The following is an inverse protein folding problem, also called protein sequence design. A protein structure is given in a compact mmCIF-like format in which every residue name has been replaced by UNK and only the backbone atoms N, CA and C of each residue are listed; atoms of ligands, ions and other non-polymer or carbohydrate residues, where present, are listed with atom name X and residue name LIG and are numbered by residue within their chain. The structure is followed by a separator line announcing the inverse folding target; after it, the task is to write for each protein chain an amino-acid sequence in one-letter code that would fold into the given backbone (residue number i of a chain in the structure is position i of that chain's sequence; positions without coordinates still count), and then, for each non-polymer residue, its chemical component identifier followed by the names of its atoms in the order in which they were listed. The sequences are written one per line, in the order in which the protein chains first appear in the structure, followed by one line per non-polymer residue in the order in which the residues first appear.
data_IF_148950150377
#
_entry.id   IF_148950150377
#
_cell.length_a   1.000
_cell.length_b   1.000
_cell.length_c   1.000
_cell.angle_alpha   90.00
_cell.angle_beta   90.00
_cell.angle_gamma   90.00
#
_symmetry.space_group_name_H-M   'P 1'
#
loop_
_entity.id
_entity.type
_entity.pdbx_description
1 polymer ?
#
# COMPACT_ATOMS: atom_id res chain seq x y z
N UNK A 1 7.40 -12.94 21.75
CA UNK A 1 6.40 -13.09 20.75
C UNK A 1 5.27 -12.18 20.93
N UNK A 2 5.51 -10.95 20.60
CA UNK A 2 4.39 -9.91 21.24
C UNK A 2 3.26 -9.93 19.72
N UNK A 3 2.46 -10.19 20.37
CA UNK A 3 0.87 -10.48 19.38
C UNK A 3 1.17 -9.25 18.39
N UNK A 4 0.37 -9.40 17.53
CA UNK A 4 0.74 -7.85 16.43
C UNK A 4 -0.76 -8.19 17.00
N UNK A 5 -1.63 -6.83 17.58
CA UNK A 5 -2.72 -6.26 18.00
C UNK A 5 -3.51 -6.26 16.26
N UNK A 6 -4.61 -7.09 16.55
CA UNK A 6 -5.69 -7.27 15.39
C UNK A 6 -5.24 -6.22 14.62
N UNK A 7 -4.84 -6.26 13.27
CA UNK A 7 -5.30 -5.34 12.50
C UNK A 7 -6.29 -5.64 11.78
N UNK A 8 -7.43 -4.87 11.98
CA UNK A 8 -8.24 -4.49 11.89
C UNK A 8 -8.32 -4.70 9.95
N UNK A 9 -9.04 -5.00 9.07
CA UNK A 9 -9.31 -4.51 7.70
C UNK A 9 -7.72 -4.26 6.83
N UNK A 10 -6.72 -4.68 7.08
CA UNK A 10 -5.77 -4.51 5.60
C UNK A 10 -5.96 -5.63 4.99
N UNK A 11 -6.78 -5.31 3.81
CA UNK A 11 -6.79 -6.35 2.07
C UNK A 11 -5.56 -5.97 1.17
N UNK A 12 -5.00 -6.91 1.12
CA UNK A 12 -4.03 -6.26 0.02
C UNK A 12 -4.48 -6.69 -1.18
N UNK A 13 -4.65 -5.31 -2.28
CA UNK A 13 -4.49 -5.49 -3.30
C UNK A 13 -3.57 -5.92 -4.47
N UNK A 14 -3.92 -6.58 -5.16
CA UNK A 14 -2.90 -7.32 -6.21
C UNK A 14 -3.24 -7.06 -7.80
N UNK A 15 -2.24 -6.18 -7.99
CA UNK A 15 -2.08 -6.12 -9.50
C UNK A 15 -1.20 -7.08 -10.11
N UNK A 16 -1.68 -8.00 -11.49
CA UNK A 16 -1.13 -8.38 -12.18
C UNK A 16 -0.33 -7.82 -13.22
N UNK A 17 0.67 -7.98 -13.23
CA UNK A 17 1.85 -7.28 -14.02
C UNK A 17 1.60 -7.51 -15.58
N UNK A 18 1.04 -8.75 -16.01
CA UNK A 18 0.81 -8.75 -17.72
C UNK A 18 -0.41 -7.93 -17.76
N UNK A 19 -1.27 -7.59 -16.37
CA UNK A 19 -2.68 -7.23 -17.19
C UNK A 19 -2.31 -5.51 -17.23
N UNK A 20 -1.13 -5.12 -17.36
CA UNK A 20 -1.01 -3.75 -17.34
C UNK A 20 -1.87 -2.91 -16.77
N UNK A 21 -3.09 -3.26 -16.10
CA UNK A 21 -4.04 -2.08 -15.29
C UNK A 21 -3.40 -1.60 -14.47
N UNK A 22 -2.48 -2.00 -13.57
CA UNK A 22 -1.88 -1.31 -12.62
C UNK A 22 -0.94 0.90 -13.32
N UNK A 23 -0.38 0.07 -14.54
CA UNK A 23 0.10 1.18 -15.21
C UNK A 23 -0.77 2.45 -15.82
N UNK A 24 -2.21 1.85 -16.21
CA UNK A 24 -3.47 2.52 -16.44
C UNK A 24 -4.06 3.17 -15.45
N UNK A 25 -3.73 2.79 -13.95
CA UNK A 25 -4.01 3.30 -13.19
C UNK A 25 -3.59 4.69 -12.50
N UNK A 26 -2.16 4.25 -12.70
CA UNK A 26 -0.87 5.11 -12.24
C UNK A 26 -1.20 6.58 -13.27
N UNK A 27 -1.28 5.82 -14.57
CA UNK A 27 -1.33 7.08 -15.34
C UNK A 27 -2.44 8.11 -15.25
N UNK A 28 -3.76 7.62 -14.52
CA UNK A 28 -5.02 7.99 -14.30
C UNK A 28 -4.94 9.03 -13.39
N UNK A 29 -4.81 8.27 -12.30
CA UNK A 29 -4.50 9.19 -11.11
C UNK A 29 -3.45 10.18 -10.96
N UNK A 30 -2.15 9.97 -11.47
CA UNK A 30 -1.47 11.22 -11.93
C UNK A 30 -2.91 12.44 -12.64
N UNK A 31 -2.95 12.35 -13.51
CA UNK A 31 -4.21 13.01 -14.50
C UNK A 31 -4.81 13.84 -13.78
N UNK A 32 -5.79 13.58 -12.79
CA UNK A 32 -6.23 13.92 -11.17
C UNK A 32 -5.72 14.47 -10.23
N UNK A 33 -4.03 14.51 -10.12
CA UNK A 33 -3.52 15.20 -8.95
C UNK A 33 -2.80 14.72 -7.76
N UNK A 34 -3.43 12.82 -7.89
CA UNK A 34 -2.94 12.26 -6.80
C UNK A 34 -1.46 12.49 -6.56
N UNK A 35 -1.29 12.53 -5.38
CA UNK A 35 0.39 11.54 -4.86
C UNK A 35 0.49 10.24 -5.43
N UNK A 36 1.70 9.79 -5.85
CA UNK A 36 2.02 8.35 -6.34
C UNK A 36 3.17 7.93 -5.32
N UNK A 37 3.51 7.03 -4.48
CA UNK A 37 4.80 6.42 -3.74
C UNK A 37 4.78 5.33 -4.22
N UNK A 38 5.87 4.88 -5.36
CA UNK A 38 6.19 3.65 -5.95
C UNK A 38 7.13 2.85 -4.76
N UNK A 39 7.30 1.75 -4.10
CA UNK A 39 8.54 1.04 -3.68
C UNK A 39 8.75 0.01 -4.58
N UNK A 40 10.13 -0.25 -5.23
CA UNK A 40 10.70 -0.75 -6.27
C UNK A 40 11.39 -1.77 -5.56
N UNK A 41 11.01 -3.17 -5.49
CA UNK A 41 11.48 -4.01 -5.05
C UNK A 41 12.73 -4.80 -5.36
N UNK A 42 13.39 -4.05 -6.85
CA UNK A 42 15.08 -4.87 -6.84
C UNK A 42 15.82 -3.70 -5.88
N UNK A 43 15.30 -3.44 -5.72
CA UNK A 43 16.04 -1.88 -4.54
C UNK A 43 16.43 -2.25 -3.52
N UNK A 44 15.80 -3.42 -2.80
CA UNK A 44 15.93 -4.09 -0.99
C UNK A 44 16.32 -5.49 -1.65
N UNK A 45 17.27 -5.37 -0.61
CA UNK A 45 17.65 -7.07 -0.34
C UNK A 45 17.98 -7.05 0.96
N UNK A 46 18.23 -6.06 1.28
CA UNK A 46 18.30 -6.04 3.18
C UNK A 46 17.55 -4.60 4.12
N UNK A 47 17.55 -4.53 5.32
CA UNK A 47 17.33 -3.28 5.73
C UNK A 47 17.86 -1.92 5.48
N UNK A 48 18.79 -2.21 5.18
CA UNK A 48 19.76 -0.71 4.88
C UNK A 48 19.18 -0.44 3.38
N UNK A 49 18.63 -1.53 2.38
CA UNK A 49 18.71 -1.04 1.01
C UNK A 49 16.65 -0.58 1.05
N UNK A 50 16.00 -1.41 1.90
CA UNK A 50 14.90 -1.12 2.55
C UNK A 50 14.27 0.10 2.56
N UNK A 51 15.49 1.03 3.73
CA UNK A 51 15.35 2.16 4.72
C UNK A 51 15.58 3.19 3.67
N UNK A 52 16.51 2.97 2.26
CA UNK A 52 16.98 3.96 0.96
C UNK A 52 15.86 4.15 0.55
N UNK A 53 14.94 3.17 0.17
CA UNK A 53 14.25 3.16 -0.55
C UNK A 53 12.67 3.75 -0.65
N UNK A 54 12.76 3.48 1.11
CA UNK A 54 11.77 4.86 1.68
C UNK A 54 11.87 5.96 1.35
N UNK A 55 13.17 6.11 2.06
CA UNK A 55 13.52 7.94 1.86
C UNK A 55 13.49 8.03 -0.23
N UNK A 56 13.38 7.47 -0.89
CA UNK A 56 13.47 7.26 -2.35
C UNK A 56 12.11 7.23 -2.68
N UNK A 57 11.34 6.74 -2.36
CA UNK A 57 9.91 6.99 -2.40
C UNK A 57 9.21 7.35 -2.30
N UNK A 58 9.24 7.92 -0.55
CA UNK A 58 8.10 9.50 -0.02
C UNK A 58 8.80 10.69 -0.44
N UNK A 59 10.01 11.11 -1.12
CA UNK A 59 10.94 11.76 -1.54
C UNK A 59 10.69 13.25 -0.93
N UNK A 60 11.42 12.84 0.68
CA UNK A 60 11.74 13.77 1.92
C UNK A 60 12.80 14.70 1.30
N UNK A 61 12.22 15.65 1.46
CA UNK A 61 12.91 17.02 1.15
C UNK A 61 13.89 17.27 2.32
N UNK A 62 14.14 16.64 3.64
CA UNK A 62 14.86 16.23 4.68
C UNK A 62 16.27 15.56 4.39
N UNK A 63 17.26 15.67 5.17
CA UNK A 63 18.44 14.62 5.41
C UNK A 63 17.75 14.02 6.59
N UNK A 64 18.04 12.86 6.58
CA UNK A 64 16.77 11.98 7.53
C UNK A 64 18.34 11.99 8.88
N UNK A 65 17.52 11.51 9.60
CA UNK A 65 19.01 11.41 10.76
C UNK A 65 19.40 10.18 10.57
N UNK A 66 21.07 9.93 10.54
CA UNK A 66 21.53 8.55 10.95
C UNK A 66 21.63 7.83 11.58
N UNK A 67 19.91 7.84 12.70
CA UNK A 67 19.95 7.30 13.85
C UNK A 67 19.03 6.06 13.16
N UNK A 68 19.47 4.77 12.85
CA UNK A 68 18.35 3.85 13.10
C UNK A 68 17.11 3.40 12.58
N UNK A 69 16.53 2.49 12.02
CA UNK A 69 16.20 1.63 11.05
C UNK A 69 14.30 2.38 11.82
N UNK A 70 14.31 2.65 12.86
CA UNK A 70 13.10 2.79 13.79
C UNK A 70 12.19 4.19 12.57
N UNK A 71 12.67 5.10 12.36
CA UNK A 71 12.29 6.16 11.87
C UNK A 71 11.29 6.12 10.14
N UNK A 72 11.80 5.20 10.03
CA UNK A 72 11.10 5.19 8.67
C UNK A 72 9.32 4.79 8.71
N UNK A 73 9.27 4.46 10.02
CA UNK A 73 7.69 4.83 10.34
C UNK A 73 7.10 5.81 10.34
N UNK A 74 7.74 6.75 11.16
CA UNK A 74 7.62 8.10 11.35
C UNK A 74 7.46 8.95 10.08
N UNK A 75 8.15 8.59 9.00
CA UNK A 75 8.13 8.99 7.70
C UNK A 75 7.14 8.74 6.75
N UNK A 76 6.70 7.56 6.61
CA UNK A 76 6.16 7.39 5.58
C UNK A 76 4.78 7.78 6.36
N UNK A 77 4.20 7.40 7.54
CA UNK A 77 2.96 8.46 7.99
C UNK A 77 2.89 9.98 7.59
N UNK A 78 4.19 10.53 7.40
CA UNK A 78 4.04 11.63 7.94
C UNK A 78 4.09 12.83 6.52
N UNK A 79 4.22 11.85 5.24
CA UNK A 79 3.79 12.46 4.00
C UNK A 79 3.26 13.56 3.76
N UNK A 80 2.23 14.19 4.11
CA UNK A 80 1.44 15.24 4.46
C UNK A 80 1.93 16.59 4.54
N UNK A 81 2.97 16.34 5.28
CA UNK A 81 4.08 17.34 5.52
C UNK A 81 5.06 17.97 4.79
N UNK A 82 4.93 17.40 3.64
CA UNK A 82 5.76 18.06 2.48
C UNK A 82 4.86 17.77 1.35
N UNK A 83 4.13 16.85 0.60
CA UNK A 83 3.60 16.62 -0.24
C UNK A 83 1.90 17.01 0.02
N UNK A 84 1.28 17.48 -1.14
CA UNK A 84 0.11 18.17 -1.16
C UNK A 84 -1.03 16.96 -1.10
N UNK A 85 -2.02 15.84 -0.54
CA UNK A 85 -2.64 15.11 -0.25
C UNK A 85 -4.13 15.16 -0.46
N UNK A 86 -3.71 16.73 -1.46
CA UNK A 86 -5.43 16.90 -1.30
C UNK A 86 -6.17 16.34 -2.06
N UNK A 87 -5.32 15.69 -3.85
CA UNK A 87 -6.12 15.04 -4.23
C UNK A 87 -6.30 13.02 -3.91
N UNK A 88 -5.37 12.82 -2.62
CA UNK A 88 -4.94 11.46 -2.22
C UNK A 88 -3.73 11.21 -2.67
N UNK A 89 -3.59 9.80 -2.24
CA UNK A 89 -2.26 9.38 -2.23
C UNK A 89 -2.53 7.71 -2.66
N UNK A 90 -1.39 7.20 -3.75
CA UNK A 90 -1.49 5.92 -4.05
C UNK A 90 -0.17 5.22 -3.84
N UNK A 91 -0.25 4.19 -2.99
CA UNK A 91 0.82 3.47 -2.56
C UNK A 91 1.24 2.24 -3.19
N UNK A 92 2.03 1.98 -4.01
CA UNK A 92 2.25 0.58 -4.58
C UNK A 92 3.77 0.06 -4.52
N UNK A 93 3.90 -1.26 -4.65
CA UNK A 93 5.17 -2.00 -4.36
C UNK A 93 5.00 -2.41 -6.43
N UNK A 94 6.00 -2.75 -7.05
CA UNK A 94 6.89 -2.51 -7.89
C UNK A 94 7.33 -4.14 -7.77
N UNK A 95 6.94 -5.20 -8.86
CA UNK A 95 7.43 -6.77 -8.39
C UNK A 95 7.55 -7.42 -7.33
N UNK A 96 6.39 -7.53 -6.10
CA UNK A 96 6.50 -7.60 -5.36
C UNK A 96 6.96 -8.96 -4.71
N UNK A 97 6.30 -10.31 -5.92
CA UNK A 97 6.88 -11.53 -5.70
C UNK A 97 8.15 -11.55 -5.79
N UNK A 98 9.14 -10.60 -6.44
CA UNK A 98 10.57 -10.05 -6.28
C UNK A 98 10.85 -10.45 -4.98
N UNK A 99 10.19 -9.53 -4.17
CA UNK A 99 10.91 -9.34 -2.84
C UNK A 99 10.47 -10.13 -1.69
N UNK A 100 9.61 -11.13 -1.86
CA UNK A 100 8.88 -12.21 -1.66
C UNK A 100 10.41 -13.07 -1.58
N UNK A 101 10.43 -13.42 -2.84
CA UNK A 101 11.43 -14.23 -3.01
C UNK A 101 12.64 -14.16 -2.49
N UNK A 102 13.30 -12.81 -2.58
CA UNK A 102 14.60 -12.43 -2.35
C UNK A 102 14.85 -11.94 -0.96
N UNK A 103 14.13 -11.55 -0.35
CA UNK A 103 14.10 -11.01 1.09
C UNK A 103 12.72 -11.04 1.72
N UNK A 104 12.22 -12.43 2.47
CA UNK A 104 10.86 -12.67 2.88
C UNK A 104 10.56 -11.26 4.24
N UNK A 105 11.78 -11.17 4.80
CA UNK A 105 11.81 -10.17 6.22
C UNK A 105 11.28 -8.81 5.44
N UNK A 106 11.77 -8.32 4.56
CA UNK A 106 11.94 -7.04 4.01
C UNK A 106 10.62 -6.73 3.40
N UNK A 107 10.05 -8.19 2.87
CA UNK A 107 8.78 -7.78 2.36
C UNK A 107 7.56 -7.52 3.23
N UNK A 108 7.63 -8.61 4.61
CA UNK A 108 6.83 -7.92 5.98
C UNK A 108 7.22 -6.86 6.11
N UNK A 109 8.10 -6.30 6.42
CA UNK A 109 8.43 -4.96 7.06
C UNK A 109 7.85 -3.73 5.61
N UNK A 110 8.06 -3.69 4.86
CA UNK A 110 7.44 -2.75 3.51
C UNK A 110 5.75 -2.83 4.04
N UNK A 111 5.17 -4.33 3.85
CA UNK A 111 3.87 -4.58 4.41
C UNK A 111 3.36 -3.81 5.29
N UNK A 112 4.29 -4.19 6.46
CA UNK A 112 3.33 -3.33 7.75
C UNK A 112 3.81 -1.58 7.72
N UNK A 113 4.91 -1.09 7.08
CA UNK A 113 4.71 0.55 6.34
C UNK A 113 3.79 0.70 6.06
N UNK A 114 2.69 -0.13 4.73
CA UNK A 114 1.77 0.22 3.99
C UNK A 114 0.45 0.37 5.10
N UNK A 115 0.35 -0.83 5.53
CA UNK A 115 -0.41 -0.78 7.08
C UNK A 115 -0.65 0.00 7.43
N UNK A 116 0.24 0.50 8.18
CA UNK A 116 0.60 2.02 9.04
C UNK A 116 -0.03 3.46 8.36
N UNK A 117 0.33 3.69 7.14
CA UNK A 117 0.18 4.44 6.12
C UNK A 117 -1.64 4.29 5.92
N UNK A 118 -2.27 3.13 5.83
CA UNK A 118 -3.59 2.90 5.43
C UNK A 118 -4.15 3.54 7.24
N UNK A 119 -4.04 3.11 7.74
CA UNK A 119 -4.16 3.30 9.50
C UNK A 119 -3.78 4.90 9.38
N UNK A 120 -3.61 5.37 9.24
CA UNK A 120 -3.25 6.90 9.12
C UNK A 120 -4.03 7.77 8.67
N UNK A 121 -3.72 7.60 6.98
CA UNK A 121 -4.32 8.23 6.18
C UNK A 121 -5.88 7.71 6.00
N UNK A 122 -6.35 6.80 6.93
CA UNK A 122 -8.28 6.25 6.60
C UNK A 122 -8.61 7.08 7.77
N UNK A 123 -7.55 6.83 8.89
CA UNK A 123 -8.44 6.99 10.77
C UNK A 123 -8.14 8.34 10.85
N UNK A 124 -7.48 9.28 10.94
CA UNK A 124 -7.27 10.44 11.19
C UNK A 124 -8.50 11.60 10.48
N UNK A 125 -8.99 11.02 9.12
CA UNK A 125 -9.91 12.08 8.56
C UNK A 125 -11.18 11.75 8.95
N UNK A 126 -11.59 10.46 9.42
CA UNK A 126 -12.96 9.78 9.92
C UNK A 126 -12.96 10.36 11.56
N UNK A 127 -12.03 10.78 12.03
CA UNK A 127 -12.42 11.91 13.11
C UNK A 127 -12.70 13.37 12.54
N UNK A 128 -12.32 13.68 12.06
CA UNK A 128 -12.81 15.13 11.72
C UNK A 128 -14.05 15.21 10.35
N UNK A 129 -14.69 14.00 10.61
CA UNK A 129 -16.18 13.79 10.03
C UNK A 129 -16.16 14.15 8.37
N UNK A 130 -15.11 14.24 7.37
CA UNK A 130 -15.27 14.00 5.62
C UNK A 130 -15.06 12.80 5.96
N UNK A 131 -15.69 12.15 4.96
CA UNK A 131 -15.49 10.45 4.33
C UNK A 131 -15.01 10.55 2.95
N UNK A 132 -13.71 10.61 3.23
CA UNK A 132 -12.73 10.80 2.36
C UNK A 132 -11.42 9.76 2.48
N UNK A 133 -11.59 8.86 1.38
CA UNK A 133 -10.96 7.86 0.82
C UNK A 133 -9.81 8.28 0.13
N UNK A 134 -8.87 9.12 0.19
CA UNK A 134 -7.57 9.63 0.10
C UNK A 134 -6.13 8.92 -0.11
N UNK A 135 -6.65 7.07 0.45
CA UNK A 135 -5.25 6.05 0.50
C UNK A 135 -5.85 4.93 -0.66
N UNK A 136 -5.06 4.95 -0.76
CA UNK A 136 -4.94 3.55 -1.93
C UNK A 136 -3.83 2.86 -1.95
N UNK A 137 -4.07 1.76 -2.24
CA UNK A 137 -2.80 0.99 -1.67
C UNK A 137 -2.82 -0.65 -2.57
N UNK A 138 -1.13 -1.22 -3.12
CA UNK A 138 -1.53 -2.23 -4.14
C UNK A 138 -0.03 -2.68 -4.55
N UNK A 139 -0.25 -4.13 -4.84
CA UNK A 139 1.06 -4.77 -4.93
C UNK A 139 1.32 -5.58 -6.00
N UNK A 140 2.22 -5.44 -7.04
CA UNK A 140 2.32 -6.36 -7.99
C UNK A 140 3.05 -6.91 -8.33
N UNK A 141 2.22 -8.13 -8.90
CA UNK A 141 3.15 -9.35 -9.09
C UNK A 141 2.88 -9.98 -10.20
N UNK A 142 4.11 -10.92 -10.81
CA UNK A 142 3.68 -11.71 -12.13
C UNK A 142 2.59 -12.54 -11.77
N UNK A 143 1.51 -12.68 -12.75
CA UNK A 143 1.11 -13.83 -12.61
C UNK A 143 0.90 -15.36 -12.22
N UNK A 144 2.37 -15.85 -12.92
CA UNK A 144 2.97 -16.91 -12.35
C UNK A 144 3.45 -17.23 -11.11
N UNK A 145 3.61 -16.07 -10.30
CA UNK A 145 3.51 -15.94 -8.89
C UNK A 145 2.74 -15.69 -8.19
N UNK A 146 1.52 -15.56 -8.70
CA UNK A 146 -0.05 -15.10 -7.30
C UNK A 146 -0.30 -16.17 -6.75
N UNK A 147 0.47 -17.67 -6.67
CA UNK A 147 0.06 -18.00 -5.43
C UNK A 147 1.43 -18.00 -4.37
N UNK A 148 2.33 -17.53 -4.84
CA UNK A 148 3.24 -17.39 -3.71
C UNK A 148 2.85 -15.78 -2.90
N UNK A 149 2.38 -15.02 -3.61
CA UNK A 149 1.78 -13.43 -2.90
C UNK A 149 0.46 -13.84 -1.92
N UNK A 150 -0.27 -15.11 -2.68
CA UNK A 150 -1.51 -15.25 -1.68
C UNK A 150 -0.98 -16.14 -0.65
N UNK A 151 0.00 -17.13 -0.47
CA UNK A 151 0.88 -17.95 0.72
C UNK A 151 1.05 -16.78 1.65
N UNK A 152 1.85 -15.85 0.73
CA UNK A 152 2.18 -14.77 2.13
C UNK A 152 1.20 -14.14 2.73
N UNK A 153 0.16 -13.47 2.55
CA UNK A 153 -0.97 -13.08 2.82
C UNK A 153 -1.98 -14.11 3.39
N UNK A 154 -1.57 -15.39 3.55
CA UNK A 154 -2.41 -16.44 4.06
C UNK A 154 -3.68 -16.23 3.27
N UNK A 155 -3.46 -16.16 2.03
CA UNK A 155 -5.22 -16.40 0.88
C UNK A 155 -5.75 -14.87 1.26
N UNK A 156 -5.79 -14.04 1.73
CA UNK A 156 -6.10 -13.04 2.26
C UNK A 156 -6.10 -11.82 1.31
N UNK A 157 -6.47 -11.85 0.03
CA UNK A 157 -6.09 -10.97 -1.16
C UNK A 157 -7.13 -10.70 -2.09
N UNK A 158 -7.38 -9.38 -2.39
CA UNK A 158 -7.95 -9.06 -3.68
C UNK A 158 -7.34 -9.18 -5.05
N UNK A 159 -7.78 -9.56 -6.23
CA UNK A 159 -7.01 -9.52 -7.52
C UNK A 159 -7.63 -8.50 -8.10
N UNK A 160 -6.95 -7.34 -8.93
CA UNK A 160 -7.45 -6.40 -9.55
C UNK A 160 -7.91 -7.18 -10.94
N UNK A 161 -9.07 -6.87 -11.78
CA UNK A 161 -9.10 -8.01 -13.03
C UNK A 161 -9.89 -6.51 -13.77
N UNK A 162 -10.20 -5.91 -13.42
CA UNK A 162 -10.77 -4.37 -14.27
C UNK A 162 -10.28 -3.28 -13.84
N UNK A 163 -10.21 -2.22 -14.60
CA UNK A 163 -10.30 -0.86 -14.38
C UNK A 163 -10.68 0.06 -14.92
N UNK A 164 -11.78 0.89 -14.07
CA UNK A 164 -12.63 2.38 -14.76
C UNK A 164 -11.61 3.77 -14.99
N UNK A 165 -11.04 4.10 -15.99
CA UNK A 165 -9.92 5.25 -16.01
C UNK A 165 -11.04 6.47 -15.79
N UNK A 166 -12.58 6.67 -15.74
CA UNK A 166 -13.24 7.62 -15.46
C UNK A 166 -13.39 8.00 -14.10
N UNK A 167 -12.99 6.93 -13.08
CA UNK A 167 -13.26 6.67 -11.67
C UNK A 167 -12.49 6.27 -11.15
N UNK A 168 -11.33 6.09 -11.63
CA UNK A 168 -9.83 5.86 -10.89
C UNK A 168 -9.81 5.67 -9.18
N UNK A 169 -10.46 6.84 -8.53
CA UNK A 169 -10.18 6.61 -7.11
C UNK A 169 -11.55 5.45 -6.76
N UNK A 170 -12.38 4.51 -7.24
CA UNK A 170 -13.38 4.22 -6.79
C UNK A 170 -12.47 2.60 -6.40
N UNK A 171 -11.71 2.10 -6.98
CA UNK A 171 -11.63 1.00 -6.79
C UNK A 171 -10.11 0.03 -5.53
N UNK A 172 -11.21 0.27 -4.28
CA UNK A 172 -10.52 0.22 -3.55
C UNK A 172 -10.40 -1.10 -2.95
N UNK A 173 -9.19 -2.06 -2.69
CA UNK A 173 -9.51 -3.58 -1.65
C UNK A 173 -11.14 -3.81 -1.34
N UNK A 174 -11.89 -2.92 -0.80
CA UNK A 174 -13.45 -2.92 -0.30
C UNK A 174 -14.35 -2.66 -1.50
N UNK A 175 -13.63 -1.73 -2.50
CA UNK A 175 -14.66 -2.20 -3.75
C UNK A 175 -14.58 -3.30 -4.39
N UNK A 176 -13.50 -3.85 -4.54
CA UNK A 176 -12.84 -5.18 -5.12
C UNK A 176 -13.00 -6.38 -4.71
N UNK A 177 -13.36 -6.29 -2.90
CA UNK A 177 -13.83 -7.38 -2.34
C UNK A 177 -14.90 -7.84 -2.95
N UNK A 178 -15.67 -9.39 -3.17
CA UNK A 178 -17.11 -9.60 -2.98
C UNK A 178 -17.77 -8.77 -1.78
N UNK A 179 -18.94 -8.49 -2.23
CA UNK A 179 -19.75 -8.10 -1.26
C UNK A 179 -19.67 -9.02 0.04
N UNK A 180 -19.04 -8.71 1.19
CA UNK A 180 -18.91 -9.36 2.28
C UNK A 180 -20.43 -9.07 2.50
N UNK A 181 -21.34 -10.01 2.10
CA UNK A 181 -22.15 -9.71 2.54
C UNK A 181 -22.48 -9.95 4.21
N UNK A 182 -23.01 -8.72 4.73
CA UNK A 182 -22.67 -8.62 6.24
C UNK A 182 -22.23 -8.25 6.95
N UNK A 183 -21.76 -6.64 7.72
CA UNK A 183 -22.08 -6.51 8.87
C UNK A 183 -22.45 -7.84 9.82
N UNK A 184 -22.05 -9.15 9.70
CA UNK A 184 -22.49 -10.17 10.57
C UNK A 184 -21.13 -9.65 11.59
N UNK A 185 -21.57 -9.05 12.71
CA UNK A 185 -22.57 -8.94 13.85
C UNK A 185 -22.53 -7.45 14.29
N UNK A 186 -23.29 -6.98 14.27
CA UNK A 186 -23.70 -5.93 15.55
C UNK A 186 -25.06 -6.38 15.83
N UNK A 187 -25.35 -7.11 16.78
CA UNK A 187 -26.61 -6.96 17.17
C UNK A 187 -25.56 -7.39 19.37
N UNK A 188 -26.01 -6.67 19.96
CA UNK A 188 -26.76 -5.37 20.55
C UNK A 188 -25.88 -4.63 22.01
#
# INVERSE_FOLDING_TARGET
MEQVDEVWGFIPVIYIKESHILRERVSSLVKVGWQIVNFISSNISDSESLEAEVIRAIDCPWPLPDEGAWWTLDFVEEIDQWKDLSQGLFVYVSDFDGLIRSSPAEADTLYQHIARMQDRYRWERLRDGDENLKFIYGFECSEKNLSLVRDFFQGYVVVVDRFEPEHPELESAEALGPFVDEYLHLPE
#
